data_IF_412037341783
#
_entry.id   IF_412037341783
#
_cell.length_a   1.000
_cell.length_b   1.000
_cell.length_c   1.000
_cell.angle_alpha   90.00
_cell.angle_beta   90.00
_cell.angle_gamma   90.00
#
_symmetry.space_group_name_H-M   'P 1'
#
loop_
_entity.id
_entity.type
_entity.pdbx_description
1 polymer ?
#
# COMPACT_ATOMS: atom_id res chain seq x y z
N UNK A 1 25.85 -22.00 4.45
CA UNK A 1 24.37 -22.61 4.50
C UNK A 1 23.75 -22.43 3.69
N UNK A 2 24.27 -22.44 2.17
CA UNK A 2 23.48 -22.39 0.96
C UNK A 2 23.42 -22.94 -0.05
N UNK A 3 24.81 -23.67 -0.01
CA UNK A 3 25.54 -24.57 -1.24
C UNK A 3 24.62 -25.62 -1.82
N UNK A 4 23.69 -25.77 -1.37
CA UNK A 4 22.63 -27.36 -1.44
C UNK A 4 21.44 -27.38 -1.74
N UNK A 5 21.19 -25.69 -1.85
CA UNK A 5 19.43 -25.62 -2.26
C UNK A 5 19.07 -25.85 -3.77
N UNK A 6 19.88 -26.04 -4.52
CA UNK A 6 20.04 -26.54 -6.06
C UNK A 6 19.42 -28.08 -6.45
N UNK A 7 19.02 -28.89 -5.65
CA UNK A 7 19.12 -30.22 -6.04
C UNK A 7 17.89 -30.53 -7.09
N UNK A 8 16.69 -29.56 -7.65
CA UNK A 8 15.89 -29.61 -8.11
C UNK A 8 15.66 -28.33 -9.53
N UNK A 9 16.69 -27.75 -9.97
CA UNK A 9 16.97 -27.65 -11.05
C UNK A 9 16.41 -25.38 -10.90
N UNK A 10 15.68 -24.85 -10.16
CA UNK A 10 14.92 -24.12 -9.42
C UNK A 10 16.09 -23.22 -9.56
N UNK A 11 16.52 -21.61 -10.57
CA UNK A 11 17.43 -20.88 -10.47
C UNK A 11 16.90 -20.07 -8.78
N UNK A 12 18.37 -20.06 -8.27
CA UNK A 12 18.31 -19.33 -6.47
C UNK A 12 17.66 -17.47 -7.08
N UNK A 13 17.45 -16.94 -6.08
CA UNK A 13 17.00 -15.63 -6.12
C UNK A 13 18.38 -14.70 -5.86
N UNK A 14 18.26 -13.46 -6.34
CA UNK A 14 19.83 -12.44 -6.29
C UNK A 14 19.68 -12.62 -4.50
N UNK A 15 18.25 -12.81 -3.47
CA UNK A 15 18.70 -12.55 -2.21
C UNK A 15 19.47 -14.33 -2.10
N UNK A 16 19.12 -15.07 -2.46
CA UNK A 16 19.89 -16.27 -2.11
C UNK A 16 21.31 -16.16 -2.47
N UNK A 17 21.26 -16.40 -3.99
CA UNK A 17 22.89 -15.63 -4.07
C UNK A 17 23.56 -14.96 -2.93
N UNK A 18 23.26 -13.78 -2.29
CA UNK A 18 24.15 -12.93 -1.28
C UNK A 18 24.27 -13.64 0.24
N UNK A 19 22.95 -14.96 0.09
CA UNK A 19 22.96 -15.64 1.43
C UNK A 19 23.91 -16.60 1.49
N UNK A 20 24.16 -17.35 0.20
CA UNK A 20 25.25 -18.04 0.22
C UNK A 20 26.73 -17.88 -0.10
N UNK A 21 26.82 -16.31 -0.41
CA UNK A 21 28.18 -15.55 -0.72
C UNK A 21 28.58 -15.06 1.08
N UNK A 22 27.93 -14.89 1.70
CA UNK A 22 27.66 -13.78 2.93
C UNK A 22 27.83 -14.75 4.40
N UNK A 23 28.04 -16.14 4.22
CA UNK A 23 27.34 -17.14 5.21
C UNK A 23 29.07 -16.84 6.08
N UNK A 24 30.00 -16.30 6.07
CA UNK A 24 30.95 -16.11 6.58
C UNK A 24 31.57 -14.46 7.51
N UNK A 25 30.44 -14.08 7.29
CA UNK A 25 30.54 -12.83 7.71
C UNK A 25 29.21 -12.32 8.95
N UNK A 26 29.85 -12.84 10.12
CA UNK A 26 29.20 -13.43 11.64
C UNK A 26 28.92 -12.28 12.04
N UNK A 27 28.25 -11.56 12.53
CA UNK A 27 27.22 -10.69 13.59
C UNK A 27 26.73 -10.94 14.33
N UNK A 28 27.71 -10.77 15.76
CA UNK A 28 27.40 -10.90 17.33
C UNK A 28 26.02 -9.74 17.75
N UNK A 29 24.79 -10.70 18.08
CA UNK A 29 23.65 -9.93 18.76
C UNK A 29 23.84 -9.60 20.16
N UNK A 30 23.15 -9.15 20.80
CA UNK A 30 22.83 -8.98 22.63
C UNK A 30 21.46 -9.47 23.05
N UNK A 31 21.33 -9.16 24.06
CA UNK A 31 20.21 -9.42 24.52
C UNK A 31 18.98 -8.20 24.61
N UNK A 32 19.48 -7.25 23.75
CA UNK A 32 18.29 -5.73 23.81
C UNK A 32 17.21 -6.74 22.74
N UNK A 33 16.01 -5.84 23.22
CA UNK A 33 14.65 -6.43 22.53
C UNK A 33 14.81 -6.69 20.93
N UNK A 34 15.39 -5.63 19.90
CA UNK A 34 15.43 -5.65 18.44
C UNK A 34 16.38 -7.12 18.45
N UNK A 35 17.48 -7.03 18.81
CA UNK A 35 18.41 -8.20 18.62
C UNK A 35 17.89 -9.25 19.04
N UNK A 36 17.29 -9.65 19.68
CA UNK A 36 16.52 -11.05 20.64
C UNK A 36 15.54 -11.25 19.26
N UNK A 37 14.78 -10.28 18.92
CA UNK A 37 13.43 -10.32 17.99
C UNK A 37 14.27 -10.83 16.70
N UNK A 38 15.32 -10.30 16.11
CA UNK A 38 16.34 -10.46 14.83
C UNK A 38 16.62 -12.01 14.90
N UNK A 39 17.64 -12.91 16.26
CA UNK A 39 17.85 -13.99 16.18
C UNK A 39 16.42 -14.81 16.42
N UNK A 40 15.08 -14.35 17.14
CA UNK A 40 13.63 -15.29 17.15
C UNK A 40 13.18 -15.29 15.13
N UNK A 41 13.20 -14.70 14.46
CA UNK A 41 13.20 -14.31 13.41
C UNK A 41 13.75 -15.51 12.17
N UNK A 42 14.95 -15.35 12.58
CA UNK A 42 15.87 -16.30 12.01
C UNK A 42 16.17 -17.54 12.23
N UNK A 43 16.13 -17.93 13.67
CA UNK A 43 15.75 -19.66 13.94
C UNK A 43 14.44 -19.88 13.37
N UNK A 44 13.15 -19.00 13.79
CA UNK A 44 12.11 -19.48 12.86
C UNK A 44 12.15 -19.66 11.83
N UNK A 45 12.41 -19.29 11.02
CA UNK A 45 12.69 -19.20 9.14
C UNK A 45 13.71 -20.55 9.04
N UNK A 46 14.56 -21.00 9.96
CA UNK A 46 15.44 -22.19 9.57
C UNK A 46 14.33 -23.16 10.22
N UNK A 47 13.75 -23.29 11.71
CA UNK A 47 12.49 -24.48 11.63
C UNK A 47 11.52 -24.56 10.72
N UNK A 48 10.77 -23.43 9.97
CA UNK A 48 10.24 -23.34 9.41
C UNK A 48 10.81 -24.27 7.72
N UNK A 49 11.65 -23.89 7.62
CA UNK A 49 12.39 -24.56 6.51
C UNK A 49 12.55 -26.18 6.63
N UNK A 50 12.96 -26.56 7.23
CA UNK A 50 13.46 -28.01 8.00
C UNK A 50 11.91 -28.48 7.81
N UNK A 51 10.69 -28.34 8.34
CA UNK A 51 9.54 -28.87 8.46
C UNK A 51 9.10 -28.51 6.96
N UNK A 52 8.95 -27.44 6.83
CA UNK A 52 8.14 -27.26 5.40
C UNK A 52 8.81 -28.24 3.72
N UNK A 53 10.18 -28.30 4.29
CA UNK A 53 10.82 -28.74 2.62
C UNK A 53 11.48 -30.06 2.95
N UNK A 54 11.54 -30.51 4.49
CA UNK A 54 12.33 -31.80 4.66
C UNK A 54 13.74 -31.23 4.50
N UNK A 55 14.07 -30.68 4.31
CA UNK A 55 15.65 -30.09 3.86
C UNK A 55 16.28 -30.65 5.23
N UNK A 56 17.44 -31.21 5.00
CA UNK A 56 18.57 -30.89 5.96
C UNK A 56 19.52 -29.56 5.79
N UNK A 57 19.11 -28.80 6.81
CA UNK A 57 20.33 -27.76 6.96
C UNK A 57 21.17 -27.61 7.76
N UNK A 58 22.28 -28.36 7.08
CA UNK A 58 23.89 -28.23 7.54
C UNK A 58 24.15 -27.39 8.71
N UNK A 59 24.76 -27.80 9.37
CA UNK A 59 25.22 -26.84 10.39
C UNK A 59 23.82 -26.06 11.20
N UNK A 60 22.80 -26.13 11.03
CA UNK A 60 21.89 -25.11 12.00
C UNK A 60 21.61 -26.22 13.14
N UNK A 61 21.61 -25.71 14.38
CA UNK A 61 21.40 -25.94 15.14
C UNK A 61 20.98 -24.96 16.44
N UNK A 62 19.50 -25.22 16.95
CA UNK A 62 18.66 -23.80 17.66
C UNK A 62 19.05 -23.64 18.57
N UNK A 63 19.69 -24.42 19.74
CA UNK A 63 20.55 -24.24 20.97
C UNK A 63 21.93 -23.51 20.62
N UNK A 64 23.14 -24.11 19.65
CA UNK A 64 23.94 -22.87 19.21
C UNK A 64 23.40 -21.77 18.74
N UNK A 65 22.50 -21.59 17.89
CA UNK A 65 21.84 -20.24 17.76
C UNK A 65 21.71 -19.12 19.04
N UNK A 66 21.20 -19.84 19.47
CA UNK A 66 20.71 -19.11 20.86
C UNK A 66 21.68 -18.81 21.85
N UNK A 67 22.82 -19.59 21.94
CA UNK A 67 24.15 -19.52 22.93
C UNK A 67 25.02 -18.48 22.10
N UNK A 68 25.36 -18.53 20.87
CA UNK A 68 26.13 -17.80 20.29
C UNK A 68 25.78 -16.78 19.79
N UNK A 69 24.50 -16.33 19.52
CA UNK A 69 23.64 -15.57 18.95
C UNK A 69 24.48 -14.87 17.91
N UNK A 70 25.03 -15.37 17.37
CA UNK A 70 25.49 -15.23 15.47
C UNK A 70 24.70 -15.17 14.49
N UNK A 71 24.57 -14.28 14.12
CA UNK A 71 23.66 -14.60 12.43
C UNK A 71 24.62 -14.07 11.59
N UNK A 72 24.36 -14.08 9.90
CA UNK A 72 25.36 -13.06 9.20
C UNK A 72 24.61 -12.20 8.45
N UNK A 73 25.07 -11.36 7.72
CA UNK A 73 24.37 -10.23 6.70
C UNK A 73 23.06 -10.67 6.40
N UNK A 74 22.81 -11.68 5.32
CA UNK A 74 21.85 -12.14 4.85
C UNK A 74 20.46 -12.51 6.00
N UNK A 75 21.12 -13.11 6.63
CA UNK A 75 19.77 -13.19 8.21
C UNK A 75 19.34 -11.78 8.33
N UNK A 76 20.08 -10.96 8.87
CA UNK A 76 19.62 -9.91 9.10
C UNK A 76 18.88 -8.97 8.28
N UNK A 77 19.43 -8.89 7.00
CA UNK A 77 18.71 -8.39 5.80
C UNK A 77 17.07 -9.01 5.94
N UNK A 78 16.97 -10.37 5.95
CA UNK A 78 15.92 -11.31 5.88
C UNK A 78 14.85 -10.71 7.68
N UNK A 79 15.53 -10.87 8.55
CA UNK A 79 14.91 -10.18 9.88
C UNK A 79 14.22 -8.97 9.96
N UNK A 80 15.07 -8.28 9.05
CA UNK A 80 14.73 -6.65 9.33
C UNK A 80 13.42 -6.60 8.25
N UNK A 81 13.48 -7.40 7.01
CA UNK A 81 12.43 -7.62 6.43
C UNK A 81 11.03 -7.79 7.17
N UNK A 82 11.05 -9.21 7.62
CA UNK A 82 10.31 -9.28 8.50
C UNK A 82 9.43 -8.06 9.60
N UNK A 83 10.57 -7.72 10.22
CA UNK A 83 10.44 -6.22 10.89
C UNK A 83 9.31 -5.36 10.30
N UNK A 84 9.91 -5.19 9.38
CA UNK A 84 9.51 -3.78 8.44
C UNK A 84 7.87 -4.64 7.87
N UNK A 85 7.85 -5.33 7.75
CA UNK A 85 6.59 -6.00 7.29
C UNK A 85 5.52 -5.82 8.11
N UNK A 86 6.02 -6.13 9.63
CA UNK A 86 5.10 -6.02 11.15
C UNK A 86 4.61 -4.83 10.98
N UNK A 87 5.67 -3.54 10.89
CA UNK A 87 5.21 -2.12 11.29
C UNK A 87 4.43 -1.43 9.81
N UNK A 88 4.66 -2.38 8.47
CA UNK A 88 3.79 -1.53 7.24
C UNK A 88 2.78 -2.31 6.97
N UNK A 89 2.07 -3.37 8.25
CA UNK A 89 1.05 -4.22 8.19
C UNK A 89 -0.21 -3.49 7.06
N UNK A 90 -0.51 -2.16 6.89
CA UNK A 90 -1.39 -2.16 6.08
C UNK A 90 -1.15 -2.69 4.39
N UNK A 91 0.22 -2.43 4.25
CA UNK A 91 0.83 -2.57 2.61
C UNK A 91 0.95 -4.13 2.26
N UNK A 92 1.37 -4.72 3.16
CA UNK A 92 2.52 -5.91 3.10
C UNK A 92 1.71 -7.18 4.18
N UNK A 93 1.98 -7.83 3.54
CA UNK A 93 1.82 -9.50 4.59
C UNK A 93 2.34 -9.73 5.19
N UNK A 94 3.04 -9.58 6.67
CA UNK A 94 4.11 -10.23 7.03
C UNK A 94 4.53 -11.72 6.96
N UNK A 95 3.93 -12.38 6.68
CA UNK A 95 4.32 -13.70 6.72
C UNK A 95 5.09 -14.09 4.97
N UNK A 96 5.02 -13.09 3.94
CA UNK A 96 5.21 -13.00 2.60
C UNK A 96 7.26 -13.21 2.61
N UNK A 97 7.88 -14.08 2.77
CA UNK A 97 9.12 -14.29 2.43
C UNK A 97 10.39 -13.58 1.43
N UNK A 98 9.51 -13.30 -0.08
CA UNK A 98 9.90 -12.65 -1.03
C UNK A 98 10.03 -11.26 -0.85
N UNK A 99 8.64 -10.45 -0.46
CA UNK A 99 8.66 -9.30 0.30
C UNK A 99 9.59 -8.75 1.16
N UNK A 100 9.64 -9.70 2.63
CA UNK A 100 10.75 -9.53 3.21
C UNK A 100 12.28 -9.37 2.75
N UNK A 101 12.87 -10.50 1.89
CA UNK A 101 14.00 -10.39 1.55
C UNK A 101 14.27 -9.11 0.71
N UNK A 102 12.95 -9.01 -0.31
CA UNK A 102 12.98 -7.48 -0.93
C UNK A 102 13.48 -6.49 -0.12
N UNK A 103 12.69 -5.74 0.82
CA UNK A 103 12.07 -4.66 1.42
C UNK A 103 13.50 -4.78 2.64
N UNK A 104 14.03 -6.13 3.16
CA UNK A 104 14.93 -6.00 4.25
C UNK A 104 16.38 -5.43 3.42
N UNK A 105 16.96 -5.74 2.29
CA UNK A 105 17.95 -5.76 1.52
C UNK A 105 17.62 -4.43 1.03
N UNK A 106 16.96 -3.27 0.53
CA UNK A 106 16.31 -2.37 -0.10
C UNK A 106 16.08 -1.57 0.72
N UNK A 107 15.95 -1.74 1.98
CA UNK A 107 15.79 -1.02 3.14
C UNK A 107 17.69 -0.63 3.64
N UNK A 108 18.10 -1.72 3.62
CA UNK A 108 19.91 -2.12 4.54
C UNK A 108 20.56 -1.13 2.88
N UNK A 109 20.16 -1.20 1.74
CA UNK A 109 20.95 -0.70 0.73
C UNK A 109 21.02 0.89 0.64
N UNK A 110 19.57 1.31 0.84
CA UNK A 110 19.27 2.98 1.41
C UNK A 110 20.07 3.68 2.55
N UNK A 111 19.90 2.72 3.51
CA UNK A 111 20.59 3.30 4.51
C UNK A 111 21.91 3.44 4.42
N UNK A 112 22.74 2.57 3.86
CA UNK A 112 24.17 2.79 3.90
C UNK A 112 24.90 3.80 2.18
N UNK A 113 23.38 3.75 1.64
CA UNK A 113 24.00 4.83 0.63
C UNK A 113 23.73 4.22 -0.69
N UNK A 114 23.86 2.47 -0.79
CA UNK A 114 24.37 2.01 -1.81
C UNK A 114 22.81 1.57 -2.79
N UNK A 115 23.59 1.83 -4.41
CA UNK A 115 22.30 2.26 -5.68
C UNK A 115 21.68 0.44 -5.54
N UNK A 116 20.68 0.50 -6.17
CA UNK A 116 19.81 -0.70 -6.22
C UNK A 116 21.33 -2.20 -7.05
N UNK A 117 21.20 -1.41 -7.93
CA UNK A 117 22.21 -2.46 -8.62
C UNK A 117 23.39 -3.21 -8.39
N UNK A 118 23.63 -2.22 -7.27
CA UNK A 118 25.69 -2.47 -6.71
C UNK A 118 24.74 -3.22 -4.90
N UNK A 119 23.96 -3.58 -4.71
CA UNK A 119 23.11 -4.53 -3.55
C UNK A 119 24.04 -5.42 -3.12
N UNK A 120 25.15 -6.14 -3.95
CA UNK A 120 26.23 -6.80 -3.41
C UNK A 120 27.18 -6.02 -2.62
N UNK A 121 27.60 -4.87 -2.75
CA UNK A 121 28.50 -4.49 -1.76
C UNK A 121 27.65 -3.98 -0.40
N UNK A 122 26.49 -4.23 0.03
CA UNK A 122 26.20 -4.21 1.86
C UNK A 122 27.28 -5.04 2.34
N UNK A 123 27.91 -6.37 2.08
CA UNK A 123 28.73 -6.82 2.94
C UNK A 123 30.26 -6.34 3.09
N UNK A 124 30.80 -5.30 2.25
CA UNK A 124 31.40 -4.11 2.90
C UNK A 124 31.00 -3.24 4.01
N UNK A 125 30.49 -3.55 4.54
CA UNK A 125 29.38 -2.58 5.74
C UNK A 125 29.26 -3.28 7.32
N UNK A 126 29.64 -4.81 6.68
CA UNK A 126 30.37 -5.93 7.85
C UNK A 126 31.00 -5.07 9.26
N UNK A 127 31.75 -4.80 8.41
CA UNK A 127 32.56 -3.73 9.82
C UNK A 127 31.99 -3.24 10.93
N UNK A 128 31.00 -2.46 10.57
CA UNK A 128 30.09 -1.47 10.96
C UNK A 128 28.73 -2.20 11.56
N UNK A 129 28.27 -3.07 10.76
CA UNK A 129 27.27 -3.92 11.29
C UNK A 129 27.81 -4.82 12.46
N UNK A 130 28.71 -5.16 12.93
CA UNK A 130 29.26 -6.66 13.61
C UNK A 130 29.43 -5.54 15.24
N UNK A 131 28.24 -5.10 15.53
CA UNK A 131 28.37 -4.24 17.06
C UNK A 131 26.83 -4.23 16.84
N UNK A 132 26.24 -4.99 17.98
CA UNK A 132 25.04 -5.44 18.13
C UNK A 132 24.39 -4.02 19.15
N UNK A 133 24.84 -3.36 19.68
CA UNK A 133 24.39 -1.98 19.72
C UNK A 133 23.71 -1.20 18.96
N UNK A 134 24.62 -1.23 17.77
CA UNK A 134 24.40 -0.61 16.63
C UNK A 134 23.24 -1.30 15.75
N UNK A 135 23.27 -2.75 16.23
CA UNK A 135 22.28 -3.15 15.28
C UNK A 135 20.76 -2.50 15.93
N UNK A 136 20.76 -2.72 17.28
CA UNK A 136 19.40 -2.43 17.82
C UNK A 136 19.20 -0.94 17.34
N UNK A 137 20.18 0.24 17.80
CA UNK A 137 20.04 1.77 17.30
C UNK A 137 19.40 1.76 15.50
N UNK A 138 20.15 1.51 14.94
CA UNK A 138 19.99 1.74 13.31
C UNK A 138 18.27 0.94 12.76
N UNK A 139 18.21 -0.42 13.62
CA UNK A 139 17.18 -1.39 13.57
C UNK A 139 16.18 -0.76 13.81
N UNK A 140 15.78 0.08 15.42
CA UNK A 140 14.53 0.55 15.79
C UNK A 140 14.50 2.63 14.80
N UNK A 141 15.48 2.52 14.60
CA UNK A 141 15.17 3.67 13.91
C UNK A 141 14.57 4.08 12.44
N UNK A 142 14.85 2.58 11.54
CA UNK A 142 14.33 2.32 10.60
C UNK A 142 12.79 1.80 10.84
N UNK A 143 12.51 0.87 11.75
CA UNK A 143 11.28 0.63 11.98
C UNK A 143 10.13 1.68 12.75
N UNK A 144 10.70 2.72 13.54
CA UNK A 144 10.55 3.89 13.65
C UNK A 144 9.65 4.80 12.02
N UNK A 145 10.51 5.10 11.83
CA UNK A 145 10.05 5.38 10.33
C UNK A 145 8.83 4.66 9.52
N UNK A 146 9.05 3.89 9.52
CA UNK A 146 8.40 2.80 8.71
C UNK A 146 6.71 3.01 8.98
N UNK A 147 6.78 2.58 10.71
CA UNK A 147 5.78 2.74 11.63
C UNK A 147 4.80 4.16 11.40
N UNK A 148 5.57 5.11 11.26
CA UNK A 148 5.19 6.87 10.97
C UNK A 148 4.71 6.76 9.65
N UNK A 149 4.77 5.79 8.96
CA UNK A 149 4.69 5.85 6.84
C UNK A 149 3.07 5.21 7.53
N UNK A 150 3.56 4.34 8.30
CA UNK A 150 2.27 3.05 7.93
C UNK A 150 1.07 3.84 9.03
N UNK A 151 1.01 4.65 10.04
CA UNK A 151 -0.11 5.73 10.60
C UNK A 151 -0.73 6.75 9.61
N UNK A 152 0.04 7.27 8.91
CA UNK A 152 -0.86 8.02 7.83
C UNK A 152 -1.72 7.17 6.92
N UNK A 153 -0.97 5.98 6.17
CA UNK A 153 -2.04 5.42 5.15
C UNK A 153 -3.05 4.42 5.99
N UNK A 154 -2.62 4.27 7.18
CA UNK A 154 -4.07 3.44 7.94
C UNK A 154 -4.83 4.33 8.25
N UNK A 155 -4.95 5.31 8.44
CA UNK A 155 -6.18 6.30 8.67
C UNK A 155 -6.77 6.35 7.20
N UNK A 156 -6.16 6.70 6.09
CA UNK A 156 -6.67 6.79 4.48
C UNK A 156 -7.10 6.03 3.68
N UNK A 157 -6.71 4.79 4.03
CA UNK A 157 -7.41 3.26 3.35
C UNK A 157 -7.79 2.67 4.18
N UNK A 158 -8.31 2.65 5.40
CA UNK A 158 -8.79 1.54 6.14
C UNK A 158 -10.42 1.26 5.49
N UNK A 159 -11.22 0.55 4.71
CA UNK A 159 -12.10 0.37 4.67
C UNK A 159 -13.43 0.22 5.73
N UNK A 160 -14.17 1.05 5.39
CA UNK A 160 -15.24 1.03 6.83
C UNK A 160 -15.83 0.16 7.00
N UNK A 161 -16.43 -0.17 8.51
CA UNK A 161 -17.15 -1.19 9.28
C UNK A 161 -16.36 -2.67 9.47
N UNK A 162 -15.28 -2.72 8.67
CA UNK A 162 -14.78 -4.09 9.15
C UNK A 162 -14.15 -4.59 10.22
N UNK A 163 -14.80 -5.79 10.95
CA UNK A 163 -14.32 -6.02 12.20
C UNK A 163 -12.40 -6.56 12.33
N UNK A 164 -11.97 -6.42 10.96
CA UNK A 164 -11.12 -7.27 10.62
C UNK A 164 -10.24 -5.96 9.80
N UNK A 165 -9.01 -5.10 10.20
CA UNK A 165 -8.58 -4.24 9.54
C UNK A 165 -8.69 -4.93 7.90
N UNK A 166 -9.25 -4.04 6.95
CA UNK A 166 -9.12 -4.30 5.66
C UNK A 166 -8.98 -2.81 5.25
N UNK A 167 -7.66 -2.98 3.93
CA UNK A 167 -7.10 -1.66 3.52
C UNK A 167 -7.19 -1.95 1.45
N UNK A 168 -7.68 -0.43 1.12
CA UNK A 168 -7.38 -0.66 0.12
C UNK A 168 -6.16 -0.07 -0.78
N UNK A 169 -5.44 -0.85 -0.93
CA UNK A 169 -4.11 -1.07 -1.27
C UNK A 169 -3.88 -1.45 -2.89
N UNK A 170 -4.32 -1.75 -3.69
CA UNK A 170 -4.57 -2.33 -4.95
C UNK A 170 -3.68 -1.12 -5.50
N UNK A 171 -2.29 -1.92 -6.35
CA UNK A 171 -1.75 -1.65 -7.17
C UNK A 171 -0.22 -0.89 -6.64
N UNK A 172 -0.65 -0.84 -5.18
CA UNK A 172 1.09 -0.56 -4.95
C UNK A 172 2.17 -0.63 -5.34
N UNK A 173 3.22 -0.15 -5.21
CA UNK A 173 4.61 -0.51 -5.68
C UNK A 173 5.26 -0.31 -4.50
N UNK A 174 6.03 -1.59 -4.10
CA UNK A 174 6.56 -1.22 -3.35
C UNK A 174 7.99 -0.13 -3.10
N UNK A 175 8.44 0.00 -4.42
CA UNK A 175 9.47 1.01 -4.55
C UNK A 175 8.95 2.50 -4.70
N UNK A 176 7.73 2.89 -3.97
CA UNK A 176 6.91 3.81 -3.97
C UNK A 176 7.18 4.16 -2.63
N UNK A 177 6.68 3.28 -1.61
CA UNK A 177 6.70 2.98 -0.08
C UNK A 177 7.87 3.04 0.29
N UNK A 178 8.90 2.28 -0.29
CA UNK A 178 10.31 2.25 -0.03
C UNK A 178 10.93 4.11 -0.31
N UNK A 179 10.36 4.53 -1.08
CA UNK A 179 11.03 6.06 -1.67
C UNK A 179 10.13 7.24 -0.49
N UNK A 180 9.52 6.59 0.51
CA UNK A 180 8.74 7.67 1.37
C UNK A 180 9.43 7.53 2.69
N UNK A 181 10.43 5.99 2.97
CA UNK A 181 10.81 5.99 4.15
C UNK A 181 12.23 6.26 3.55
N UNK A 182 12.73 6.24 2.30
CA UNK A 182 14.05 7.07 1.69
C UNK A 182 14.20 8.26 1.78
N UNK A 183 13.16 9.19 1.28
CA UNK A 183 12.95 10.50 1.43
C UNK A 183 12.60 11.19 2.58
N UNK A 184 12.26 10.35 3.83
CA UNK A 184 11.96 10.71 5.63
C UNK A 184 13.71 10.18 6.24
N UNK A 185 14.36 9.14 5.94
CA UNK A 185 15.39 8.66 6.41
C UNK A 185 16.44 9.88 5.93
N UNK A 186 16.74 10.21 4.29
CA UNK A 186 17.82 11.33 4.00
C UNK A 186 17.38 12.45 4.64
N UNK A 187 16.43 12.56 5.57
CA UNK A 187 16.01 14.20 6.10
C UNK A 187 15.91 14.25 7.20
N UNK A 188 16.46 12.89 8.30
CA UNK A 188 16.28 13.11 9.30
C UNK A 188 17.86 12.64 9.50
N UNK A 189 18.35 11.80 9.32
CA UNK A 189 19.82 11.21 9.50
C UNK A 189 20.78 11.67 8.15
N UNK A 190 22.31 11.75 8.44
CA UNK A 190 23.57 11.65 8.15
C UNK A 190 23.94 10.65 7.77
N UNK A 191 24.57 10.97 6.94
CA UNK A 191 25.41 9.36 5.78
C UNK A 191 26.08 8.78 7.05
N UNK A 192 26.14 7.29 6.74
CA UNK A 192 26.69 6.42 8.10
C UNK A 192 28.37 6.37 8.11
N UNK A 193 28.74 7.00 6.79
CA UNK A 193 30.18 6.80 7.08
C UNK A 193 31.29 6.70 8.36
N UNK A 194 30.99 7.28 9.13
CA UNK A 194 31.31 7.22 10.39
C UNK A 194 31.05 6.38 11.63
N UNK A 195 30.45 4.67 10.90
CA UNK A 195 29.89 4.04 12.02
C UNK A 195 28.86 4.67 12.90
N UNK A 196 28.42 5.83 13.26
CA UNK A 196 27.37 6.14 13.74
C UNK A 196 25.99 6.90 13.52
N UNK A 197 24.54 6.43 14.00
CA UNK A 197 23.63 6.66 13.30
C UNK A 197 23.99 8.09 13.80
N UNK A 198 23.57 9.15 12.87
CA UNK A 198 23.61 10.65 13.59
C UNK A 198 22.69 11.30 13.00
N UNK A 199 21.66 12.39 13.79
CA UNK A 199 20.26 12.74 13.71
C UNK A 199 20.25 14.41 12.84
N UNK A 200 20.28 14.32 12.12
CA UNK A 200 20.45 16.20 11.80
C UNK A 200 19.85 16.97 12.55
N UNK A 201 20.49 18.60 12.49
CA UNK A 201 19.76 19.56 13.43
C UNK A 201 18.69 19.86 12.43
N UNK A 202 17.52 20.46 13.43
CA UNK A 202 16.61 20.99 12.72
C UNK A 202 15.74 19.90 11.57
N UNK A 203 16.11 18.87 11.36
CA UNK A 203 15.28 18.01 10.52
C UNK A 203 13.41 18.19 10.22
N UNK A 204 12.82 18.24 11.79
CA UNK A 204 11.61 17.85 11.95
C UNK A 204 10.42 18.67 11.17
N UNK A 205 10.61 20.34 10.68
CA UNK A 205 9.85 21.00 9.81
C UNK A 205 9.97 20.25 8.38
N UNK A 206 11.21 20.20 7.34
CA UNK A 206 10.93 19.04 6.52
C UNK A 206 10.66 17.56 6.63
N UNK A 207 10.85 16.86 7.47
CA UNK A 207 9.67 15.61 7.81
C UNK A 207 8.79 15.52 7.66
N UNK A 208 7.89 16.66 8.21
CA UNK A 208 6.78 16.66 8.71
C UNK A 208 6.28 17.40 7.78
N UNK A 209 6.76 18.18 6.72
CA UNK A 209 6.45 18.73 5.51
C UNK A 209 6.34 17.39 4.45
N UNK A 210 7.35 16.24 4.24
CA UNK A 210 7.29 15.42 3.50
C UNK A 210 6.01 14.42 4.23
N UNK A 211 5.66 13.99 5.15
CA UNK A 211 4.46 13.43 5.83
C UNK A 211 3.49 13.85 5.46
N UNK A 212 3.06 15.24 5.62
CA UNK A 212 2.09 15.74 4.74
C UNK A 212 1.48 15.73 3.45
N UNK A 213 2.76 15.75 2.70
CA UNK A 213 2.88 15.46 1.47
C UNK A 213 2.25 13.72 0.70
N UNK A 214 2.78 13.03 1.79
CA UNK A 214 2.85 11.29 1.00
C UNK A 214 1.98 11.02 0.90
N UNK A 215 0.61 11.12 1.26
CA UNK A 215 -0.84 10.92 0.49
C UNK A 215 -1.38 11.52 -0.74
N UNK A 216 -0.90 12.42 -1.23
CA UNK A 216 -1.35 13.66 -2.20
C UNK A 216 -0.04 12.82 -2.99
N UNK A 217 1.10 12.80 -2.87
CA UNK A 217 2.09 12.12 -4.03
C UNK A 217 1.91 10.33 -4.26
N UNK A 218 0.98 10.09 -3.17
CA UNK A 218 0.68 8.14 -2.85
C UNK A 218 -0.34 7.95 -4.15
N UNK A 219 -1.60 9.48 -4.21
CA UNK A 219 -1.92 9.28 -5.24
C UNK A 219 -2.05 9.55 -6.74
N UNK A 220 -1.07 10.73 -6.85
CA UNK A 220 -0.77 11.38 -7.75
C UNK A 220 0.18 10.73 -8.71
N UNK A 221 0.80 9.76 -8.03
CA UNK A 221 2.56 8.87 -8.68
C UNK A 221 1.06 7.86 -9.40
N UNK A 222 0.42 6.98 -8.78
CA UNK A 222 -0.65 5.93 -8.99
C UNK A 222 -1.54 6.72 -10.50
N UNK A 223 -1.91 7.45 -10.15
CA UNK A 223 -2.75 8.36 -11.69
C UNK A 223 -1.85 8.81 -12.61
N UNK A 224 -0.61 9.05 -12.43
CA UNK A 224 0.50 9.69 -14.10
C UNK A 224 1.22 7.99 -14.33
N UNK A 225 1.05 6.82 -13.38
CA UNK A 225 2.12 5.80 -13.34
C UNK A 225 3.36 5.62 -12.85
N UNK A 226 3.43 6.62 -12.38
CA UNK A 226 5.29 7.49 -12.23
C UNK A 226 5.91 5.74 -11.67
N UNK A 227 5.40 4.61 -10.83
CA UNK A 227 6.05 3.60 -10.35
C UNK A 227 6.06 2.65 -11.35
N UNK A 228 5.95 2.54 -12.54
CA UNK A 228 5.79 1.71 -13.71
C UNK A 228 6.91 1.72 -14.19
N UNK A 229 7.61 0.89 -14.44
CA UNK A 229 9.02 0.30 -15.40
C UNK A 229 9.97 0.40 -14.28
N UNK A 230 11.31 1.47 -14.53
CA UNK A 230 12.26 0.60 -13.62
C UNK A 230 12.20 1.81 -12.41
N UNK A 231 11.28 1.41 -11.50
CA UNK A 231 11.12 1.62 -9.94
C UNK A 231 12.64 2.06 -9.06
N UNK A 232 13.85 1.07 -9.70
CA UNK A 232 15.13 0.52 -8.73
C UNK A 232 15.63 2.53 -9.25
N UNK A 233 15.77 2.50 -10.54
CA UNK A 233 16.49 4.32 -10.30
C UNK A 233 15.84 5.65 -10.07
N UNK A 234 14.25 5.18 -10.05
CA UNK A 234 13.38 6.42 -9.57
C UNK A 234 13.90 6.56 -8.23
N UNK A 235 13.95 5.07 -6.98
CA UNK A 235 14.43 5.42 -5.72
C UNK A 235 15.81 5.61 -5.68
N UNK A 236 16.66 5.13 -6.28
CA UNK A 236 17.78 5.53 -5.86
C UNK A 236 18.27 7.73 -6.49
N UNK A 237 17.57 8.05 -7.08
CA UNK A 237 17.54 9.26 -7.42
C UNK A 237 17.12 10.28 -6.39
N UNK A 238 16.33 9.49 -5.39
CA UNK A 238 15.63 10.28 -4.30
C UNK A 238 16.82 9.82 -2.81
N UNK A 239 16.86 8.82 -2.82
CA UNK A 239 18.05 8.51 -2.20
C UNK A 239 19.38 8.88 -2.29
N UNK A 240 20.09 8.30 -3.17
CA UNK A 240 21.66 8.46 -3.20
C UNK A 240 21.85 10.18 -4.01
N UNK A 241 21.02 10.24 -4.83
CA UNK A 241 21.09 12.01 -5.74
C UNK A 241 20.45 12.81 -5.23
N UNK A 242 19.81 12.45 -3.70
CA UNK A 242 18.95 13.30 -3.02
C UNK A 242 18.05 14.63 -3.92
N UNK A 243 17.65 13.90 -5.08
CA UNK A 243 16.38 14.35 -5.80
C UNK A 243 14.65 14.28 -4.67
N UNK A 244 14.76 14.59 -3.37
CA UNK A 244 13.28 14.62 -2.71
C UNK A 244 12.17 15.32 -3.33
N UNK A 245 11.28 15.20 -4.28
CA UNK A 245 10.23 15.32 -4.41
C UNK A 245 9.03 15.39 -3.42
N UNK A 246 8.95 15.02 -2.13
CA UNK A 246 8.00 14.75 -1.73
C UNK A 246 8.12 15.81 -0.72
N UNK A 247 9.04 16.72 -0.37
CA UNK A 247 9.45 17.45 0.35
C UNK A 247 8.47 18.99 -0.56
N UNK A 248 8.64 19.13 -1.61
CA UNK A 248 7.58 20.31 -2.07
C UNK A 248 6.03 20.01 -1.98
N UNK A 249 5.36 20.58 -1.89
CA UNK A 249 3.98 20.76 -2.01
C UNK A 249 3.28 20.52 -3.55
N UNK A 250 2.45 19.28 -3.59
CA UNK A 250 2.06 19.32 -4.57
C UNK A 250 0.57 20.26 -5.02
N UNK A 251 0.49 20.74 -6.22
CA UNK A 251 -0.66 21.51 -6.19
C UNK A 251 -1.52 20.76 -6.29
N UNK A 252 -2.76 21.41 -5.80
CA UNK A 252 -4.56 21.17 -5.46
C UNK A 252 -4.82 21.06 -7.27
N UNK A 253 -4.54 22.51 -8.19
CA UNK A 253 -4.61 22.13 -9.62
C UNK A 253 -4.49 21.05 -10.25
N UNK A 254 -3.09 20.53 -9.87
CA UNK A 254 -2.03 19.46 -10.49
C UNK A 254 -2.53 18.12 -10.04
N UNK A 255 -3.26 17.95 -9.11
CA UNK A 255 -4.15 16.48 -8.62
C UNK A 255 -5.24 16.25 -8.87
N UNK A 256 -6.17 17.65 -9.25
CA UNK A 256 -7.47 17.60 -9.85
C UNK A 256 -7.22 17.03 -11.05
N UNK A 257 -6.79 17.81 -11.66
CA UNK A 257 -6.46 17.66 -13.08
C UNK A 257 -5.57 16.31 -13.67
N UNK A 258 -5.10 15.48 -12.21
CA UNK A 258 -4.80 14.42 -13.37
C UNK A 258 -6.02 13.30 -12.65
N UNK A 259 -6.60 13.09 -11.96
CA UNK A 259 -7.76 12.63 -11.09
C UNK A 259 -8.91 12.73 -12.14
N UNK A 260 -9.13 13.98 -12.57
CA UNK A 260 -10.09 14.16 -13.95
C UNK A 260 -9.54 13.81 -15.32
N UNK A 261 -8.40 13.82 -15.32
CA UNK A 261 -7.69 13.08 -16.52
C UNK A 261 -8.23 11.45 -16.56
N UNK A 262 -7.84 10.77 -15.22
CA UNK A 262 -7.90 9.61 -15.41
C UNK A 262 -9.47 9.17 -14.91
N UNK A 263 -10.71 9.93 -14.67
CA UNK A 263 -11.81 9.41 -14.91
C UNK A 263 -12.40 9.92 -15.64
N UNK A 264 -11.93 10.43 -16.83
CA UNK A 264 -12.66 10.40 -18.44
C UNK A 264 -11.94 9.18 -18.96
N UNK A 265 -10.67 8.40 -18.71
CA UNK A 265 -10.17 7.53 -19.34
C UNK A 265 -11.03 5.76 -18.54
N UNK A 266 -11.42 6.25 -17.35
CA UNK A 266 -12.04 5.29 -16.74
C UNK A 266 -13.49 5.46 -17.38
N UNK A 267 -14.04 6.03 -17.75
CA UNK A 267 -15.72 6.15 -18.43
C UNK A 267 -15.33 5.40 -20.05
N UNK A 268 -14.01 5.76 -20.57
CA UNK A 268 -13.93 4.93 -21.78
C UNK A 268 -13.77 3.38 -21.59
N UNK A 269 -13.84 2.62 -20.40
CA UNK A 269 -14.00 1.14 -20.22
C UNK A 269 -14.90 0.83 -19.93
N UNK A 270 -15.42 -0.22 -20.98
CA UNK A 270 -16.50 -1.13 -20.84
C UNK A 270 -17.15 -2.35 -19.66
N UNK A 271 -16.08 -1.97 -18.47
CA UNK A 271 -16.19 -3.00 -17.26
C UNK A 271 -17.22 -2.48 -16.35
N UNK A 272 -17.52 -3.52 -15.55
CA UNK A 272 -18.68 -3.61 -14.83
C UNK A 272 -17.85 -3.62 -13.54
N UNK A 273 -16.90 -4.38 -13.89
CA UNK A 273 -15.80 -4.95 -12.47
C UNK A 273 -14.72 -3.54 -12.01
N UNK A 274 -14.95 -2.91 -10.61
CA UNK A 274 -14.76 -2.04 -10.25
C UNK A 274 -13.40 -1.73 -10.49
N UNK A 275 -13.00 -0.77 -10.75
CA UNK A 275 -11.30 -0.27 -11.57
C UNK A 275 -10.87 -0.08 -9.60
N UNK A 276 -9.68 -0.62 -9.59
CA UNK A 276 -9.08 -0.66 -8.54
C UNK A 276 -8.15 1.00 -8.11
N UNK A 277 -8.32 1.41 -8.84
CA UNK A 277 -8.29 2.83 -8.38
C UNK A 277 -9.49 4.08 -7.85
N UNK A 278 -10.46 3.09 -8.44
CA UNK A 278 -11.94 3.73 -7.95
C UNK A 278 -12.38 3.18 -6.92
N UNK A 279 -11.66 1.85 -6.58
CA UNK A 279 -12.04 1.80 -4.96
C UNK A 279 -11.07 2.29 -3.86
N UNK A 280 -9.51 2.79 -4.97
CA UNK A 280 -8.81 3.70 -3.26
C UNK A 280 -9.30 4.66 -3.33
N UNK A 281 -9.82 5.63 -4.42
CA UNK A 281 -9.78 7.16 -4.28
C UNK A 281 -10.95 7.45 -3.13
N UNK A 282 -12.49 6.16 -3.57
CA UNK A 282 -13.34 6.10 -2.61
C UNK A 282 -12.91 5.72 -1.42
N UNK A 283 -12.43 4.77 -0.96
CA UNK A 283 -11.98 4.97 0.24
C UNK A 283 -11.00 5.57 1.06
N UNK A 284 -10.24 6.45 0.47
CA UNK A 284 -9.59 7.49 0.52
C UNK A 284 -10.75 8.91 1.32
N UNK A 285 -11.73 9.02 0.07
CA UNK A 285 -13.00 10.40 0.23
C UNK A 285 -13.14 9.71 2.08
N UNK A 286 -13.71 7.92 1.93
CA UNK A 286 -15.10 7.80 2.66
C UNK A 286 -14.31 7.78 4.34
N UNK A 287 -12.85 8.15 4.20
CA UNK A 287 -11.97 8.12 5.64
C UNK A 287 -12.34 9.63 6.27
N UNK A 288 -12.10 10.74 5.20
CA UNK A 288 -12.67 11.75 5.42
C UNK A 288 -14.04 11.76 6.40
N UNK A 289 -15.15 11.06 5.81
CA UNK A 289 -16.38 11.17 6.80
C UNK A 289 -16.53 10.15 7.80
N UNK A 290 -15.05 9.04 7.69
CA UNK A 290 -15.56 7.84 9.15
C UNK A 290 -16.63 8.25 10.29
N UNK A 291 -17.00 9.57 10.52
CA UNK A 291 -17.47 9.08 11.87
C UNK A 291 -19.30 9.08 11.03
N UNK A 292 -19.47 8.65 10.13
CA UNK A 292 -20.61 8.55 9.30
C UNK A 292 -20.87 7.16 8.98
N UNK A 293 -19.58 6.52 9.07
CA UNK A 293 -19.61 5.02 8.92
C UNK A 293 -19.81 4.52 10.46
N UNK A 294 -20.87 3.28 10.91
CA UNK A 294 -20.81 2.47 12.52
C UNK A 294 -20.30 1.25 12.07
N UNK A 295 -20.31 0.07 13.33
CA UNK A 295 -19.40 -0.49 13.47
C UNK A 295 -19.79 -1.94 12.37
N UNK A 296 -20.93 -1.97 11.58
CA UNK A 296 -21.84 -2.76 10.71
C UNK A 296 -20.18 -3.30 9.51
N UNK A 297 -20.14 -4.52 8.78
CA UNK A 297 -19.71 -4.67 8.07
C UNK A 297 -20.38 -4.21 6.46
N UNK A 298 -19.39 -3.23 6.05
CA UNK A 298 -19.51 -2.46 4.40
C UNK A 298 -19.17 -3.48 3.32
N UNK A 299 -19.98 -3.59 2.12
CA UNK A 299 -19.85 -4.29 1.10
C UNK A 299 -19.09 -3.24 -0.07
N UNK A 300 -18.49 -3.61 -1.23
CA UNK A 300 -18.41 -2.66 -2.25
C UNK A 300 -19.51 -2.90 -3.33
N UNK A 301 -20.42 -1.94 -3.24
CA UNK A 301 -21.48 -2.29 -4.20
C UNK A 301 -22.28 -1.18 -5.50
N UNK A 302 -22.75 -1.58 -6.08
CA UNK A 302 -22.80 -0.99 -7.62
C UNK A 302 -24.38 0.02 -6.98
N UNK A 303 -24.34 1.44 -7.53
CA UNK A 303 -25.15 2.16 -7.04
C UNK A 303 -26.37 1.92 -8.20
N UNK A 304 -25.81 1.49 -9.91
CA UNK A 304 -26.47 1.26 -10.33
C UNK A 304 -26.60 -0.53 -10.35
N UNK A 305 -27.66 -0.88 -10.37
CA UNK A 305 -26.86 -2.70 -10.37
C UNK A 305 -26.30 -3.28 -11.33
N UNK A 306 -25.22 -4.39 -10.44
CA UNK A 306 -24.78 -5.03 -11.43
C UNK A 306 -25.56 -6.03 -12.46
N UNK A 307 -26.62 -6.54 -11.85
CA UNK A 307 -27.53 -7.43 -12.81
C UNK A 307 -28.02 -6.47 -14.08
N UNK A 308 -28.63 -5.02 -14.15
CA UNK A 308 -29.30 -4.18 -14.83
C UNK A 308 -27.91 -3.70 -16.04
N UNK A 309 -26.50 -3.44 -15.52
CA UNK A 309 -25.71 -3.31 -16.45
C UNK A 309 -25.08 -4.74 -17.48
N UNK A 310 -25.26 -6.01 -16.64
CA UNK A 310 -24.51 -6.99 -16.99
C UNK A 310 -25.78 -7.04 -18.54
N UNK A 311 -27.26 -6.89 -18.06
CA UNK A 311 -28.20 -7.19 -19.34
C UNK A 311 -27.78 -5.74 -20.18
N UNK A 312 -27.72 -5.11 -19.95
CA UNK A 312 -27.44 -3.63 -21.16
C UNK A 312 -26.10 -4.34 -21.71
N UNK A 313 -25.04 -4.59 -21.23
CA UNK A 313 -24.25 -5.14 -22.04
C UNK A 313 -24.49 -6.65 -22.88
N UNK A 314 -25.67 -7.39 -22.82
CA UNK A 314 -25.73 -8.32 -23.05
C UNK A 314 -26.72 -7.91 -24.70
N UNK A 315 -27.27 -6.68 -24.64
CA UNK A 315 -28.81 -6.10 -25.61
C UNK A 315 -27.74 -5.00 -26.62
N UNK A 316 -26.57 -4.47 -25.86
CA UNK A 316 -26.44 -3.23 -26.70
C UNK A 316 -24.54 -3.07 -26.76
N UNK A 317 -24.13 -2.61 -28.06
CA UNK A 317 -22.33 -2.34 -27.74
C UNK A 317 -21.94 -1.04 -27.41
N UNK A 318 -23.19 -0.42 -26.67
CA UNK A 318 -22.76 1.02 -26.12
C UNK A 318 -21.87 0.76 -24.73
N UNK A 319 -20.74 1.66 -24.66
CA UNK A 319 -19.82 1.53 -23.77
C UNK A 319 -20.20 1.77 -22.38
N UNK A 320 -20.31 0.96 -21.42
CA UNK A 320 -21.06 1.51 -20.16
C UNK A 320 -19.76 1.24 -18.75
N UNK A 321 -19.47 2.30 -18.16
CA UNK A 321 -18.30 2.41 -17.39
C UNK A 321 -18.66 2.00 -15.98
N UNK A 322 -19.39 0.64 -15.81
CA UNK A 322 -20.30 0.08 -14.83
C UNK A 322 -18.84 0.14 -13.61
N UNK A 323 -18.03 0.14 -13.90
CA UNK A 323 -17.45 0.01 -12.44
C UNK A 323 -16.24 1.25 -12.11
N UNK A 324 -16.57 2.23 -12.95
CA UNK A 324 -16.00 3.04 -12.65
C UNK A 324 -16.52 3.59 -11.05
N UNK A 325 -15.66 4.68 -10.49
CA UNK A 325 -15.71 5.48 -9.07
C UNK A 325 -17.57 6.23 -9.15
N UNK A 326 -17.90 6.91 -10.46
CA UNK A 326 -19.00 7.20 -9.95
C UNK A 326 -20.40 6.07 -10.14
N UNK A 327 -20.23 4.85 -10.20
CA UNK A 327 -20.86 4.01 -9.63
C UNK A 327 -20.44 2.79 -8.16
N UNK A 328 -19.18 3.38 -7.60
CA UNK A 328 -18.90 2.93 -6.75
C UNK A 328 -19.95 3.47 -5.19
N UNK A 329 -20.20 2.74 -4.40
CA UNK A 329 -20.30 3.05 -3.00
C UNK A 329 -20.23 1.69 -1.85
N UNK A 330 -19.73 2.30 -0.57
CA UNK A 330 -19.79 0.97 0.41
C UNK A 330 -21.49 1.55 0.91
N UNK A 331 -22.25 -0.13 1.27
CA UNK A 331 -23.15 -0.36 1.54
C UNK A 331 -22.81 -1.07 2.68
N UNK A 332 -23.53 -1.36 3.52
CA UNK A 332 -23.78 -2.04 4.86
C UNK A 332 -24.21 -3.51 4.59
N UNK A 333 -23.97 -4.39 4.61
CA UNK A 333 -24.35 -5.38 4.43
C UNK A 333 -25.82 -6.12 4.16
N UNK A 334 -26.20 -5.42 5.45
CA UNK A 334 -27.61 -5.74 5.56
C UNK A 334 -28.70 -4.85 4.34
N UNK A 335 -28.07 -3.92 4.15
CA UNK A 335 -29.03 -2.73 3.05
C UNK A 335 -28.44 -3.21 1.49
N UNK A 336 -27.20 -4.12 1.62
CA UNK A 336 -27.21 -4.85 0.07
C UNK A 336 -28.18 -5.78 0.16
N UNK A 337 -28.03 -6.68 0.75
CA UNK A 337 -28.91 -7.88 0.88
C UNK A 337 -30.22 -7.05 0.82
N UNK A 338 -30.42 -6.57 0.79
CA UNK A 338 -32.26 -5.60 0.79
C UNK A 338 -32.30 -5.27 -0.74
N UNK A 339 -30.93 -4.66 -1.01
CA UNK A 339 -31.29 -3.56 -2.28
C UNK A 339 -31.11 -4.20 -3.30
N UNK A 340 -30.29 -5.76 -3.84
CA UNK A 340 -30.01 -6.32 -4.64
C UNK A 340 -29.99 -5.60 -5.82
N UNK A 341 -31.01 -6.09 -6.76
CA UNK A 341 -31.40 -5.54 -7.91
C UNK A 341 -32.14 -4.10 -8.63
N UNK A 342 -32.23 -3.48 -7.27
CA UNK A 342 -32.82 -2.39 -7.22
C UNK A 342 -32.06 -1.30 -7.00
N UNK A 343 -32.61 0.00 -6.99
CA UNK A 343 -31.91 1.27 -5.74
C UNK A 343 -32.12 1.11 -4.99
N UNK A 344 -31.51 2.07 -3.76
CA UNK A 344 -32.03 2.23 -2.50
C UNK A 344 -33.40 3.28 -2.36
N UNK A 345 -33.75 3.65 -3.65
CA UNK A 345 -35.21 4.21 -3.38
C UNK A 345 -36.58 3.35 -3.09
N UNK A 346 -35.88 2.28 -4.23
CA UNK A 346 -37.00 1.25 -4.43
C UNK A 346 -37.42 0.16 -3.08
N UNK A 347 -36.32 0.18 -2.47
CA UNK A 347 -36.17 -0.47 -0.82
C UNK A 347 -37.20 -0.49 0.10
N UNK A 348 -38.25 -0.63 -0.20
CA UNK A 348 -39.72 -0.51 0.91
C UNK A 348 -39.35 -1.95 2.05
N UNK A 349 -38.82 -1.73 3.42
CA UNK A 349 -38.92 -3.02 4.47
C UNK A 349 -38.82 -2.31 5.63
N UNK A 350 -39.96 -3.10 6.28
CA UNK A 350 -39.74 -2.47 7.60
C UNK A 350 -38.39 -2.84 8.23
N UNK A 351 -37.95 -1.62 9.48
CA UNK A 351 -36.57 -1.35 9.96
C UNK A 351 -35.77 -0.51 8.78
N UNK A 352 -35.78 -0.53 7.19
CA UNK A 352 -35.32 -0.28 6.39
C UNK A 352 -35.41 1.72 7.09
N UNK A 353 -33.95 2.23 6.71
CA UNK A 353 -34.07 3.72 7.03
C UNK A 353 -33.00 4.15 5.92
N UNK A 354 -33.28 4.51 5.15
CA UNK A 354 -32.22 5.74 4.46
C UNK A 354 -32.21 6.98 5.02
N UNK A 355 -30.65 6.83 5.67
CA UNK A 355 -30.07 8.12 6.42
C UNK A 355 -29.76 9.25 5.31
N UNK A 356 -30.22 10.04 5.18
CA UNK A 356 -30.29 11.10 4.41
C UNK A 356 -29.15 11.99 3.74
N UNK A 357 -28.22 11.56 5.22
CA UNK A 357 -26.57 12.30 5.21
C UNK A 357 -26.03 11.71 4.84
N UNK A 358 -26.36 10.43 4.71
CA UNK A 358 -25.05 9.22 4.03
C UNK A 358 -25.78 9.64 2.18
N UNK A 359 -26.61 9.45 2.10
CA UNK A 359 -27.37 9.54 0.79
C UNK A 359 -25.93 10.84 0.06
N UNK A 360 -26.65 12.21 0.91
CA UNK A 360 -25.74 13.37 0.46
C UNK A 360 -24.11 13.34 0.54
N UNK A 361 -23.81 12.63 1.15
CA UNK A 361 -22.18 11.96 1.62
C UNK A 361 -21.47 11.73 0.33
N UNK A 362 -22.12 10.63 0.20
CA UNK A 362 -22.32 9.49 -0.64
C UNK A 362 -22.33 10.09 -2.16
N UNK A 363 -22.48 11.52 -2.50
CA UNK A 363 -23.22 11.73 -3.63
C UNK A 363 -24.21 11.12 -4.53
N UNK A 364 -25.04 10.22 -3.87
CA UNK A 364 -26.00 9.09 -4.46
C UNK A 364 -27.14 9.60 -5.13
N UNK A 365 -27.30 9.09 -6.86
CA UNK A 365 -28.19 9.77 -7.47
C UNK A 365 -29.72 10.26 -6.82
N UNK A 366 -30.72 11.48 -7.51
CA UNK A 366 -31.72 12.08 -6.83
C UNK A 366 -32.48 10.44 -7.44
N UNK A 367 -33.61 10.67 -6.60
CA UNK A 367 -34.62 9.64 -7.14
C UNK A 367 -35.33 9.76 -8.88
N UNK A 368 -34.99 11.11 -8.90
CA UNK A 368 -35.73 11.57 -10.38
C UNK A 368 -34.68 11.08 -11.57
N UNK A 369 -33.41 10.99 -11.62
CA UNK A 369 -32.43 10.51 -12.07
C UNK A 369 -32.48 8.65 -12.67
N UNK A 370 -32.60 8.57 -11.36
CA UNK A 370 -33.16 6.89 -11.17
C UNK A 370 -34.33 6.97 -11.63
N UNK A 371 -34.71 7.24 -12.02
CA UNK A 371 -36.58 7.40 -12.83
C UNK A 371 -36.21 7.16 -14.21
N UNK A 372 -35.22 8.33 -14.73
CA UNK A 372 -34.85 8.29 -15.74
C UNK A 372 -34.09 7.26 -16.29
N UNK A 373 -32.96 6.86 -15.52
CA UNK A 373 -32.18 5.84 -15.89
C UNK A 373 -32.84 4.29 -16.05
N UNK A 374 -34.17 3.97 -14.91
CA UNK A 374 -35.07 3.18 -15.43
C UNK A 374 -35.71 3.18 -16.27
N UNK A 375 -36.53 4.29 -17.43
CA UNK A 375 -37.13 4.30 -17.92
C UNK A 375 -36.44 4.31 -19.40
N UNK A 376 -34.76 4.51 -19.46
CA UNK A 376 -33.88 4.33 -20.36
C UNK A 376 -33.56 3.04 -20.55
N UNK A 377 -33.41 1.97 -19.48
CA UNK A 377 -33.31 0.91 -19.43
C UNK A 377 -34.37 -0.30 -19.82
N UNK A 378 -35.65 0.29 -19.43
CA UNK A 378 -36.92 -0.43 -19.99
C UNK A 378 -37.16 -0.37 -21.46
N UNK A 379 -37.32 1.31 -21.99
CA UNK A 379 -37.18 1.38 -23.23
C UNK A 379 -35.97 0.42 -24.48
N UNK A 380 -35.02 0.22 -23.96
CA UNK A 380 -34.11 -0.75 -24.61
C UNK A 380 -34.20 -0.43 -25.94
N UNK A 381 -33.83 1.02 -25.99
CA UNK A 381 -33.29 1.55 -27.68
C UNK A 381 -32.13 1.58 -28.35
N UNK A 382 -30.91 0.81 -27.07
CA UNK A 382 -29.58 0.83 -27.36
C UNK A 382 -28.93 2.60 -26.42
N UNK A 383 -29.74 3.38 -26.17
CA UNK A 383 -29.17 4.19 -26.00
C UNK A 383 -29.44 4.83 -24.02
N UNK A 384 -28.23 4.65 -23.44
CA UNK A 384 -28.28 4.85 -22.29
C UNK A 384 -27.39 6.18 -21.68
N UNK A 385 -27.69 7.30 -22.25
CA UNK A 385 -26.86 8.51 -22.27
C UNK A 385 -26.90 9.12 -20.95
N UNK A 386 -28.77 9.01 -20.12
CA UNK A 386 -28.91 9.53 -18.22
C UNK A 386 -27.70 8.91 -17.85
N UNK A 387 -28.00 7.08 -17.86
CA UNK A 387 -27.17 6.71 -17.08
C UNK A 387 -25.60 6.97 -17.19
N UNK A 388 -24.91 6.49 -18.18
CA UNK A 388 -23.52 7.46 -18.58
C UNK A 388 -23.35 8.87 -17.87
N UNK A 389 -24.74 9.51 -18.16
CA UNK A 389 -23.94 10.76 -17.72
C UNK A 389 -24.30 11.27 -16.47
N UNK A 390 -24.82 10.36 -15.88
CA UNK A 390 -25.05 10.25 -13.77
C UNK A 390 -23.93 9.65 -13.62
N UNK A 391 -23.14 8.56 -14.23
CA UNK A 391 -21.97 7.60 -13.57
C UNK A 391 -20.96 8.97 -14.09
N UNK A 392 -20.82 9.64 -15.11
CA UNK A 392 -19.65 10.98 -15.13
C UNK A 392 -19.89 11.99 -13.79
N UNK A 393 -21.03 12.75 -13.77
CA UNK A 393 -21.37 13.32 -12.59
C UNK A 393 -21.18 13.43 -11.72
N UNK A 394 -21.96 11.95 -11.09
CA UNK A 394 -21.20 11.77 -9.37
C UNK A 394 -19.63 11.39 -9.59
N UNK A 395 -19.22 10.47 -10.56
CA UNK A 395 -17.46 10.83 -10.72
C UNK A 395 -16.79 11.70 -10.01
N UNK A 396 -16.92 13.19 -10.88
CA UNK A 396 -16.38 14.44 -10.93
C UNK A 396 -16.79 14.95 -9.97
N UNK A 397 -18.33 14.51 -9.08
CA UNK A 397 -18.71 15.25 -7.67
C UNK A 397 -17.66 15.06 -6.42
N UNK A 398 -17.52 12.98 -6.80
CA UNK A 398 -16.58 13.07 -5.55
C UNK A 398 -15.33 13.38 -5.92
N UNK A 399 -14.55 13.73 -7.09
CA UNK A 399 -13.26 13.90 -7.13
C UNK A 399 -13.04 14.97 -7.09
N UNK A 400 -13.64 16.27 -7.21
CA UNK A 400 -14.21 17.40 -6.82
C UNK A 400 -14.09 17.63 -5.03
N UNK A 401 -14.87 16.60 -4.78
CA UNK A 401 -15.00 16.31 -3.12
C UNK A 401 -13.73 15.82 -2.23
N UNK A 402 -12.98 14.89 -3.18
CA UNK A 402 -11.68 14.25 -2.38
C UNK A 402 -10.97 15.74 -2.60
N UNK A 403 -10.65 16.22 -3.81
CA UNK A 403 -9.40 17.51 -3.56
C UNK A 403 -9.49 18.60 -3.09
N UNK A 404 -10.94 18.85 -2.47
CA UNK A 404 -11.14 19.86 -1.43
C UNK A 404 -10.71 19.55 0.00
N UNK A 405 -10.98 18.08 0.43
CA UNK A 405 -10.83 17.07 1.46
C UNK A 405 -9.62 16.89 1.78
N UNK A 406 -8.47 16.95 0.66
CA UNK A 406 -6.85 16.21 0.88
C UNK A 406 -6.48 17.49 1.20
N UNK A 407 -6.87 19.24 0.73
CA UNK A 407 -6.32 20.19 1.26
C UNK A 407 -6.94 21.23 2.38
N UNK A 408 -7.88 20.78 2.87
CA UNK A 408 -9.11 21.60 4.07
C UNK A 408 -8.15 22.13 4.76
N UNK A 409 -6.94 20.61 5.15
CA UNK A 409 -6.38 21.18 6.61
C UNK A 409 -4.94 21.35 6.36
N UNK A 410 -4.89 22.11 5.59
CA UNK A 410 -3.10 22.77 4.82
C UNK A 410 -3.29 24.37 4.93
N UNK A 411 -4.41 24.70 5.68
CA UNK A 411 -4.13 26.29 5.92
C UNK A 411 -3.83 26.42 7.76
#
# INVERSE_FOLDING_TARGET
MFENLNKGGKKLSKYQVFAAQWSKHELRLSNEPINRRILEITIQRYEDLIESRNVEINNFSKEDMLEDKTINVAEYCYALGKLILEKMFVFWDHDNEDTANKIGYSTLAMVFRIRNKDMSKLVNFFNTLDNAEFIEVITTAILNIYRDINSIFEKHLKVPGASKALYSIQGTSDFQLMSFFGSLWITKHSDLQSGKLEIKQKYKPNYKQIELNLLHYYIYDRLTGRWSGTGDSKLDRIVIDKENSYIKDLDSFKIESALLNWHEDALEKSSINFDPISKLLYTVLCSYYNPYFNEKTYDNEHIIPRKQLSEIKKRSNQNIPGGSIGNFMYLDSTNNRSKQEFSLYDVIKPGYSLEQEMLTIQAYPTKTEFSEIKFEVQRNNGEYNQLISTISSRGKALITDLVNKLYENRI
#
